data_IF_516288019345
#
_entry.id   IF_516288019345
#
_cell.length_a   1.000
_cell.length_b   1.000
_cell.length_c   1.000
_cell.angle_alpha   90.00
_cell.angle_beta   90.00
_cell.angle_gamma   90.00
#
_symmetry.space_group_name_H-M   'P 1'
#
loop_
_entity.id
_entity.type
_entity.pdbx_description
1 polymer ?
#
# COMPACT_ATOMS: atom_id res chain seq x y z
N UNK A 1 3.88 6.29 -0.35
CA UNK A 1 4.51 7.63 -0.31
C UNK A 1 3.55 8.60 -0.72
N UNK A 2 2.69 9.13 0.42
CA UNK A 2 1.27 10.06 0.19
C UNK A 2 1.53 11.28 -0.43
N UNK A 3 1.31 10.70 -2.14
CA UNK A 3 1.80 12.01 -3.20
C UNK A 3 0.86 13.20 -3.02
N UNK A 4 1.43 14.77 -2.87
CA UNK A 4 0.61 15.61 -2.83
C UNK A 4 -0.17 16.13 -4.34
N UNK A 5 -1.12 16.80 -3.62
CA UNK A 5 -1.94 17.57 -4.87
C UNK A 5 -1.76 17.60 -6.13
N UNK A 6 -3.49 17.52 -6.42
CA UNK A 6 -3.96 17.62 -8.04
C UNK A 6 -4.97 18.30 -7.35
N UNK A 7 -5.17 20.06 -8.19
CA UNK A 7 -6.40 20.89 -8.13
C UNK A 7 -7.19 20.38 -8.99
N UNK A 8 -8.67 20.26 -8.70
CA UNK A 8 -9.81 20.43 -9.76
C UNK A 8 -10.67 21.53 -9.24
N UNK A 9 -10.70 22.53 -9.56
CA UNK A 9 -11.60 23.57 -9.55
C UNK A 9 -10.75 24.49 -8.61
N UNK A 10 -9.99 24.79 -8.11
CA UNK A 10 -9.10 25.73 -6.71
C UNK A 10 -8.82 25.07 -5.74
N UNK A 11 -9.97 24.35 -5.38
CA UNK A 11 -9.38 23.24 -3.68
C UNK A 11 -8.06 22.58 -4.21
N UNK A 12 -7.16 22.16 -2.80
CA UNK A 12 -6.85 21.26 -2.74
C UNK A 12 -7.43 19.86 -2.07
N UNK A 13 -6.73 18.66 -2.00
CA UNK A 13 -6.98 17.42 -1.87
C UNK A 13 -6.02 16.44 -1.93
N UNK A 14 -6.26 15.44 -0.45
CA UNK A 14 -4.96 14.70 -0.60
C UNK A 14 -5.68 13.33 -0.96
N UNK A 15 -4.48 12.48 -1.48
CA UNK A 15 -4.84 11.27 -1.94
C UNK A 15 -3.27 10.53 -1.62
N UNK A 16 -4.07 9.22 -1.54
CA UNK A 16 -3.46 7.67 -1.74
C UNK A 16 -2.63 7.38 -2.58
N UNK A 17 -1.09 7.09 -2.91
CA UNK A 17 -0.66 6.60 -3.72
C UNK A 17 -0.10 5.36 -3.74
N UNK A 18 0.07 4.44 -4.38
CA UNK A 18 0.54 3.20 -4.58
C UNK A 18 0.66 2.57 -5.50
N UNK A 19 1.69 1.45 -6.01
CA UNK A 19 1.68 0.86 -6.79
C UNK A 19 1.27 -0.57 -7.11
N UNK A 20 0.42 -0.87 -7.68
CA UNK A 20 -0.11 -2.39 -7.62
C UNK A 20 0.07 -2.70 -9.55
N UNK A 21 0.78 -4.23 -9.48
CA UNK A 21 0.81 -4.76 -10.78
C UNK A 21 1.43 -3.87 -12.21
N UNK A 22 2.27 -2.80 -11.87
CA UNK A 22 2.93 -2.05 -12.42
C UNK A 22 1.83 -0.73 -12.61
N UNK A 23 1.60 -0.90 -11.98
CA UNK A 23 0.02 0.86 -12.53
C UNK A 23 0.46 1.60 -11.13
N UNK A 24 0.43 2.98 -11.05
CA UNK A 24 0.32 3.85 -10.75
C UNK A 24 -0.92 3.77 -9.93
N UNK A 25 -1.94 3.87 -8.85
CA UNK A 25 -3.33 3.68 -8.29
C UNK A 25 -2.80 4.93 -7.43
N UNK A 26 -4.18 5.77 -7.40
CA UNK A 26 -4.49 6.81 -6.88
C UNK A 26 -5.91 6.83 -5.89
N UNK A 27 -5.79 6.89 -4.72
CA UNK A 27 -6.68 6.94 -3.79
C UNK A 27 -7.30 8.59 -3.64
N UNK A 28 -8.63 8.83 -3.81
CA UNK A 28 -8.81 10.06 -3.19
C UNK A 28 -9.52 10.10 -1.61
N UNK A 29 -8.51 11.12 -1.16
CA UNK A 29 -8.36 10.63 0.67
C UNK A 29 -9.63 11.62 1.39
N UNK A 30 -9.31 13.05 0.75
CA UNK A 30 -10.35 14.08 1.08
C UNK A 30 -9.89 15.30 0.40
N UNK A 31 -10.19 16.24 1.75
CA UNK A 31 -9.48 17.60 1.41
C UNK A 31 -8.22 17.74 1.71
N UNK A 32 -7.94 18.59 1.62
CA UNK A 32 -6.32 18.89 1.97
C UNK A 32 -6.53 19.37 3.39
N UNK A 33 -5.48 18.78 5.00
CA UNK A 33 -5.70 19.48 5.74
C UNK A 33 -6.74 18.70 7.01
N UNK A 34 -7.68 17.93 6.27
CA UNK A 34 -8.69 16.95 6.91
C UNK A 34 -8.03 16.31 7.57
N UNK A 35 -8.45 16.02 9.34
CA UNK A 35 -8.35 14.78 9.81
C UNK A 35 -8.76 13.76 9.44
N UNK A 36 -10.18 13.54 8.66
CA UNK A 36 -10.92 12.62 7.77
C UNK A 36 -9.71 12.07 6.52
N UNK A 37 -9.24 13.25 5.76
CA UNK A 37 -8.42 12.46 4.94
C UNK A 37 -7.48 12.21 5.44
N UNK A 38 -6.39 12.34 6.45
CA UNK A 38 -5.26 11.81 7.04
C UNK A 38 -5.57 10.25 8.01
N UNK A 39 -6.53 10.91 8.34
CA UNK A 39 -6.86 9.41 8.47
C UNK A 39 -7.20 7.97 7.41
N UNK A 40 -8.01 8.76 6.45
CA UNK A 40 -8.39 7.28 5.55
C UNK A 40 -7.28 7.38 4.96
N UNK A 41 -6.45 8.02 4.11
CA UNK A 41 -4.82 7.87 3.86
C UNK A 41 -4.21 6.91 4.68
N UNK A 42 -4.12 7.13 6.25
CA UNK A 42 -3.16 5.78 7.10
C UNK A 42 -4.05 4.29 6.96
N UNK A 43 -5.61 4.45 7.40
CA UNK A 43 -6.08 3.39 6.80
C UNK A 43 -5.48 2.39 5.83
N UNK A 44 -5.44 3.54 4.25
CA UNK A 44 -5.03 2.49 3.17
C UNK A 44 -3.85 2.21 3.18
N UNK A 45 -3.21 2.66 3.68
CA UNK A 45 -1.00 2.59 4.26
C UNK A 45 -1.33 1.50 4.96
N UNK A 46 -2.30 0.89 6.20
CA UNK A 46 -2.46 0.21 6.75
C UNK A 46 -2.76 -1.73 6.07
N UNK A 47 -3.43 -1.28 5.47
CA UNK A 47 -4.04 -2.37 4.75
C UNK A 47 -3.09 -2.71 3.79
N UNK A 48 -2.44 -1.89 3.14
CA UNK A 48 -1.75 -2.09 1.88
C UNK A 48 -0.50 -2.61 2.42
N UNK A 49 -0.11 -2.47 3.56
CA UNK A 49 1.41 -3.32 4.38
C UNK A 49 0.83 -4.68 4.94
N UNK A 50 -0.28 -4.19 5.90
CA UNK A 50 -0.79 -5.76 5.74
C UNK A 50 -0.66 -6.82 4.27
N UNK A 51 -1.33 -6.19 3.02
CA UNK A 51 -1.18 -7.39 2.47
C UNK A 51 0.22 -7.64 1.85
N UNK A 52 1.46 -6.96 1.75
CA UNK A 52 2.45 -7.03 1.76
C UNK A 52 3.14 -8.01 3.11
N UNK A 53 2.90 -8.32 3.78
CA UNK A 53 3.41 -8.92 5.20
C UNK A 53 2.93 -10.26 5.04
N UNK A 54 1.63 -10.17 4.55
CA UNK A 54 1.09 -11.44 4.43
C UNK A 54 1.58 -12.04 3.14
N UNK A 55 1.74 -11.44 2.12
CA UNK A 55 2.15 -11.88 0.55
C UNK A 55 3.65 -12.53 0.49
N UNK A 56 4.31 -11.52 1.56
CA UNK A 56 5.73 -11.74 2.24
C UNK A 56 6.15 -13.09 2.84
N UNK A 57 5.00 -13.19 3.88
CA UNK A 57 4.45 -14.58 4.84
C UNK A 57 4.84 -15.73 3.80
N UNK A 58 3.54 -15.53 3.10
CA UNK A 58 3.77 -16.60 2.42
C UNK A 58 4.73 -17.25 1.69
N UNK A 59 5.28 -16.29 1.01
CA UNK A 59 6.69 -16.03 -0.01
C UNK A 59 7.46 -17.29 0.76
N UNK A 60 7.91 -16.51 2.17
CA UNK A 60 8.79 -17.25 2.84
C UNK A 60 7.99 -18.66 3.74
N UNK A 61 7.00 -19.22 3.94
CA UNK A 61 6.55 -20.27 3.80
C UNK A 61 6.35 -21.05 3.27
N UNK A 62 6.54 -20.58 1.77
CA UNK A 62 6.98 -21.53 0.29
C UNK A 62 8.45 -22.10 0.51
N UNK A 63 9.28 -20.85 0.56
CA UNK A 63 10.80 -20.98 0.63
C UNK A 63 11.25 -22.27 1.50
N UNK A 64 10.64 -21.98 2.64
CA UNK A 64 11.18 -23.09 3.73
C UNK A 64 10.80 -24.35 3.45
N UNK A 65 9.60 -24.14 2.96
CA UNK A 65 8.96 -25.67 2.19
C UNK A 65 9.69 -26.35 0.83
N UNK A 66 9.97 -25.18 0.02
CA UNK A 66 11.58 -25.67 -0.40
C UNK A 66 12.82 -26.31 -0.54
N UNK A 67 13.21 -25.61 0.48
CA UNK A 67 14.31 -25.75 1.37
C UNK A 67 14.41 -27.36 1.96
N UNK A 68 13.57 -27.77 2.58
CA UNK A 68 13.44 -29.03 3.50
C UNK A 68 13.01 -30.15 2.26
N UNK A 69 12.80 -29.80 1.21
CA UNK A 69 12.82 -30.99 0.07
C UNK A 69 14.09 -31.06 -0.52
N UNK A 70 14.82 -29.89 -0.09
CA UNK A 70 16.43 -30.29 -0.62
C UNK A 70 17.18 -31.17 0.04
N UNK A 71 17.64 -32.38 -0.77
CA UNK A 71 18.85 -33.26 -0.20
C UNK A 71 20.10 -32.90 0.90
N UNK A 72 19.72 -32.75 2.17
CA UNK A 72 20.96 -32.78 3.17
C UNK A 72 22.02 -32.78 2.82
N UNK A 73 23.19 -32.55 2.43
CA UNK A 73 24.38 -33.16 1.86
C UNK A 73 25.24 -33.69 3.20
#
# INVERSE_FOLDING_TARGET
>A
MTGIITKRGGRPYSYFEYHENNKTVQVYCGPEGSVQARRKAIELEISLLEKRVNADRDRLEQLRKELDKLPKK
#
